data_IF_277967974749
#
_entry.id   IF_277967974749
#
_cell.length_a   1.000
_cell.length_b   1.000
_cell.length_c   1.000
_cell.angle_alpha   90.00
_cell.angle_beta   90.00
_cell.angle_gamma   90.00
#
_symmetry.space_group_name_H-M   'P 1'
#
loop_
_entity.id
_entity.type
_entity.pdbx_description
1 polymer ?
#
# COMPACT_ATOMS: atom_id res chain seq x y z
N UNK A 1 -20.46 -2.90 0.20
CA UNK A 1 -20.53 -2.11 -1.17
C UNK A 1 -19.71 -2.91 -2.70
N UNK A 2 -19.91 -2.38 -3.24
CA UNK A 2 -18.85 -3.38 -4.47
C UNK A 2 -18.27 -2.52 -5.50
N UNK A 3 -17.03 -2.56 -6.02
CA UNK A 3 -16.21 -2.02 -6.73
C UNK A 3 -16.40 -1.96 -7.77
N UNK A 4 -15.59 -1.29 -8.69
CA UNK A 4 -15.12 -1.47 -10.19
C UNK A 4 -13.88 -1.33 -10.57
N UNK A 5 -13.81 -2.73 -11.14
CA UNK A 5 -12.32 -3.24 -12.13
C UNK A 5 -12.55 -3.25 -13.48
N UNK A 6 -11.73 -3.33 -13.86
CA UNK A 6 -11.87 -3.13 -15.28
C UNK A 6 -9.95 -4.10 -15.76
N UNK A 7 -10.81 -4.93 -16.77
CA UNK A 7 -10.18 -6.03 -17.00
C UNK A 7 -9.30 -5.94 -18.64
N UNK A 8 -8.34 -4.73 -18.41
CA UNK A 8 -7.71 -4.09 -19.16
C UNK A 8 -6.85 -2.98 -18.29
N UNK A 9 -6.99 -1.67 -19.46
CA UNK A 9 -6.10 -0.27 -19.14
C UNK A 9 -7.43 0.13 -18.82
N UNK A 10 -7.25 1.42 -17.12
CA UNK A 10 -8.18 2.31 -17.18
C UNK A 10 -7.33 3.55 -17.75
N UNK A 11 -7.66 4.17 -18.59
CA UNK A 11 -8.00 5.94 -19.00
C UNK A 11 -8.50 6.50 -18.89
N UNK A 12 -8.23 7.74 -19.18
CA UNK A 12 -8.42 8.90 -18.91
C UNK A 12 -9.35 10.05 -20.53
N UNK A 13 -10.53 9.67 -20.18
CA UNK A 13 -11.32 10.23 -21.26
C UNK A 13 -11.32 12.14 -20.97
N UNK A 14 -11.49 12.65 -22.35
CA UNK A 14 -11.19 14.05 -22.35
C UNK A 14 -11.77 15.06 -21.60
N UNK A 15 -12.84 14.54 -21.12
CA UNK A 15 -13.89 14.98 -19.81
C UNK A 15 -13.25 14.87 -18.44
N UNK A 16 -12.21 13.91 -18.29
CA UNK A 16 -11.31 13.62 -17.17
C UNK A 16 -12.49 12.22 -16.52
N UNK A 17 -13.59 11.95 -17.34
CA UNK A 17 -14.06 10.45 -17.20
C UNK A 17 -13.14 9.08 -17.17
N UNK A 18 -13.12 8.77 -16.21
CA UNK A 18 -12.53 7.00 -16.41
C UNK A 18 -13.28 6.06 -17.12
N UNK A 19 -12.17 6.07 -18.37
CA UNK A 19 -12.29 5.03 -19.20
C UNK A 19 -11.92 3.87 -19.35
N UNK A 20 -12.85 2.76 -19.06
CA UNK A 20 -12.28 0.84 -19.33
C UNK A 20 -11.90 0.52 -20.66
N UNK A 21 -10.76 0.26 -20.82
CA UNK A 21 -10.49 -0.28 -22.06
C UNK A 21 -10.86 -1.09 -22.63
N UNK A 22 -11.91 -2.16 -21.63
CA UNK A 22 -11.99 -3.03 -21.50
C UNK A 22 -12.95 -3.95 -21.18
N UNK A 23 -13.35 -5.04 -20.46
CA UNK A 23 -14.60 -5.39 -19.84
C UNK A 23 -15.11 -4.44 -18.52
N UNK A 24 -15.85 -4.05 -18.05
CA UNK A 24 -16.01 -3.61 -16.33
C UNK A 24 -16.37 -5.10 -15.90
N UNK A 25 -15.99 -4.92 -14.20
CA UNK A 25 -16.24 -5.86 -13.41
C UNK A 25 -16.83 -5.52 -12.24
N UNK A 26 -17.70 -6.02 -11.83
CA UNK A 26 -18.19 -5.91 -10.48
C UNK A 26 -17.39 -6.57 -9.33
N UNK A 27 -16.87 -6.39 -8.84
CA UNK A 27 -15.85 -7.14 -7.09
C UNK A 27 -16.78 -6.79 -6.21
N UNK A 28 -16.69 -7.50 -5.20
CA UNK A 28 -16.73 -7.41 -3.85
C UNK A 28 -15.78 -6.92 -3.40
N UNK A 29 -15.92 -6.71 -1.96
CA UNK A 29 -14.75 -6.36 -0.73
C UNK A 29 -13.48 -7.49 -0.91
N UNK A 30 -14.31 -8.38 -0.73
CA UNK A 30 -13.76 -9.53 -0.11
C UNK A 30 -12.46 -10.45 -1.46
N UNK A 31 -13.27 -9.86 -2.93
CA UNK A 31 -12.43 -9.83 -4.26
C UNK A 31 -11.54 -8.93 -4.51
N UNK A 32 -11.86 -7.77 -4.08
CA UNK A 32 -10.91 -7.18 -4.57
C UNK A 32 -9.70 -6.94 -3.61
N UNK A 33 -9.53 -7.47 -2.16
CA UNK A 33 -8.85 -7.99 -0.89
C UNK A 33 -7.68 -9.16 -1.56
N UNK A 34 -8.60 -9.72 -2.06
CA UNK A 34 -8.32 -10.98 -2.63
C UNK A 34 -7.06 -10.92 -4.08
N UNK A 35 -7.44 -10.10 -5.19
CA UNK A 35 -6.92 -9.60 -6.06
C UNK A 35 -5.37 -8.49 -5.38
N UNK A 36 -5.69 -7.91 -4.36
CA UNK A 36 -4.73 -7.16 -3.98
C UNK A 36 -4.07 -7.79 -3.14
N UNK A 37 -3.95 -9.05 -2.93
CA UNK A 37 -3.38 -10.04 -2.08
C UNK A 37 -1.98 -9.44 -2.05
N UNK A 38 -1.32 -9.02 -0.80
CA UNK A 38 -0.07 -8.46 -0.14
C UNK A 38 0.25 -7.55 -1.52
N UNK A 39 -0.73 -6.16 -1.75
CA UNK A 39 -0.11 -5.42 -2.89
C UNK A 39 1.59 -5.13 -2.52
N UNK A 40 2.58 -6.09 -1.96
CA UNK A 40 3.78 -5.65 -1.86
C UNK A 40 4.66 -7.01 -1.89
N UNK A 41 5.33 -6.81 -3.02
CA UNK A 41 6.30 -8.25 -3.48
C UNK A 41 7.15 -8.44 -2.13
N UNK A 42 7.63 -9.51 -2.05
CA UNK A 42 8.07 -9.76 -0.79
C UNK A 42 9.72 -9.26 -0.79
N UNK A 43 10.09 -8.59 -1.93
CA UNK A 43 11.18 -7.69 -2.47
C UNK A 43 11.17 -6.56 -1.59
N UNK A 44 9.44 -5.95 -1.92
CA UNK A 44 9.45 -4.95 -1.29
C UNK A 44 9.24 -4.72 0.32
N UNK A 45 8.48 -6.23 0.56
CA UNK A 45 8.35 -6.21 2.39
C UNK A 45 9.56 -5.79 3.03
N UNK A 46 10.49 -6.95 2.49
CA UNK A 46 12.21 -6.93 3.14
C UNK A 46 12.40 -4.96 2.74
N UNK A 47 12.48 -4.27 2.05
CA UNK A 47 12.92 -2.84 1.55
C UNK A 47 12.39 -2.10 2.84
N UNK A 48 10.74 -2.02 2.62
CA UNK A 48 10.12 -1.55 3.85
C UNK A 48 10.31 -1.99 5.45
N UNK A 49 10.75 -3.55 5.93
CA UNK A 49 11.06 -3.39 6.91
C UNK A 49 12.58 -3.42 7.30
N UNK A 50 13.42 -3.02 6.68
CA UNK A 50 14.52 -2.30 6.81
C UNK A 50 14.29 -0.82 7.45
N UNK A 51 13.70 -0.21 6.53
CA UNK A 51 13.05 1.55 7.11
C UNK A 51 12.38 1.02 8.09
N UNK A 52 11.57 0.50 8.33
CA UNK A 52 10.90 0.79 9.48
C UNK A 52 11.86 0.04 11.25
N UNK A 53 12.44 -0.95 10.81
CA UNK A 53 13.46 -0.96 11.87
C UNK A 53 14.50 0.08 12.25
N UNK A 54 14.81 0.77 11.13
CA UNK A 54 15.66 1.86 11.60
C UNK A 54 15.32 3.07 12.01
N UNK A 55 13.93 3.20 11.65
CA UNK A 55 12.95 3.92 12.35
C UNK A 55 12.74 4.00 13.75
N UNK A 56 12.30 2.64 14.02
CA UNK A 56 12.12 1.79 15.41
C UNK A 56 13.50 2.94 16.19
N UNK A 57 14.83 1.94 15.77
CA UNK A 57 15.92 2.03 16.43
C UNK A 57 16.03 3.96 16.99
N UNK A 58 15.62 4.39 15.53
CA UNK A 58 16.20 5.76 15.72
C UNK A 58 15.16 6.67 17.15
N UNK A 59 14.26 6.13 17.07
CA UNK A 59 13.25 6.44 17.85
C UNK A 59 13.51 6.21 19.82
N UNK A 60 13.25 4.66 19.46
CA UNK A 60 14.33 4.18 20.59
C UNK A 60 15.20 4.22 21.36
N UNK A 61 16.18 4.48 20.46
CA UNK A 61 17.61 4.61 20.74
C UNK A 61 17.66 6.04 21.44
N UNK A 62 16.98 6.89 21.15
CA UNK A 62 16.99 8.23 21.26
C UNK A 62 16.26 8.69 22.32
N UNK A 63 15.28 7.72 23.03
CA UNK A 63 14.08 7.79 24.15
C UNK A 63 15.22 7.37 25.33
N UNK A 64 16.32 6.07 24.99
CA UNK A 64 17.02 5.23 25.49
C UNK A 64 18.56 6.40 25.98
N UNK A 65 18.58 6.44 24.99
CA UNK A 65 19.69 7.80 25.39
C UNK A 65 19.04 8.66 26.05
N UNK A 66 18.29 9.45 26.08
CA UNK A 66 17.25 10.66 26.76
C UNK A 66 17.57 10.27 28.57
N UNK A 67 16.68 8.68 28.45
CA UNK A 67 16.79 8.36 29.81
C UNK A 67 18.29 7.99 30.80
N UNK A 68 19.06 7.44 29.59
CA UNK A 68 20.54 7.31 30.52
C UNK A 68 21.43 8.93 30.83
N UNK A 69 21.01 9.54 29.78
CA UNK A 69 21.60 11.20 29.58
C UNK A 69 21.28 12.08 30.94
N UNK A 70 19.54 11.61 31.22
CA UNK A 70 19.15 12.69 32.02
C UNK A 70 18.74 11.78 33.23
N UNK A 71 19.46 10.59 33.38
CA UNK A 71 20.15 10.67 35.21
C UNK A 71 20.50 11.97 35.76
#
# INVERSE_FOLDING_TARGET
MNFLACEGAWSVGAGGEPICAGTLVSLTQEEMQALSGSALTWDQVTELQGEVITLFALVFGFLALKKVLKR
#
